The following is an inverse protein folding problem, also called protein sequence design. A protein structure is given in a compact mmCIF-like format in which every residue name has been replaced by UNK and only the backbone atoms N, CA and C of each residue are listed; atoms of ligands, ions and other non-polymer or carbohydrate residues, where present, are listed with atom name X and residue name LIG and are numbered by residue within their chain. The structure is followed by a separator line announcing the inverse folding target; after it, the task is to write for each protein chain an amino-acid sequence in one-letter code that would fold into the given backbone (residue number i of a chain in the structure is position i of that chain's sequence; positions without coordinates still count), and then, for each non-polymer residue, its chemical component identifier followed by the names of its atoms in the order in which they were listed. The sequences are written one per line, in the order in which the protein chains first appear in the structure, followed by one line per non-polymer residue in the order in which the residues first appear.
data_IF_603962966208
#
_entry.id   IF_603962966208
#
_cell.length_a   1.000
_cell.length_b   1.000
_cell.length_c   1.000
_cell.angle_alpha   90.00
_cell.angle_beta   90.00
_cell.angle_gamma   90.00
#
_symmetry.space_group_name_H-M   'P 1'
#
loop_
_entity.id
_entity.type
_entity.pdbx_description
1 polymer ?
#
# COMPACT_ATOMS: atom_id res chain seq x y z
N UNK A 1 10.18 -8.12 10.05
CA UNK A 1 9.40 -6.84 9.58
C UNK A 1 10.51 -6.24 9.33
N UNK A 2 10.62 -5.31 8.18
CA UNK A 2 11.49 -4.31 7.20
C UNK A 2 11.12 -3.25 7.58
N UNK A 3 12.01 -2.75 8.54
CA UNK A 3 11.62 -1.10 8.54
C UNK A 3 12.82 -0.54 7.69
N UNK A 4 12.32 0.19 7.11
CA UNK A 4 13.19 1.37 5.94
C UNK A 4 13.72 1.96 6.92
N UNK A 5 15.65 1.70 6.99
CA UNK A 5 16.14 2.47 7.69
C UNK A 5 16.37 3.98 6.89
N UNK A 6 16.27 4.98 7.36
CA UNK A 6 17.03 6.03 7.07
C UNK A 6 18.13 6.79 7.96
N UNK A 7 19.24 6.46 7.90
CA UNK A 7 20.22 7.53 8.13
C UNK A 7 19.84 9.00 8.48
N UNK A 8 19.64 9.85 7.81
CA UNK A 8 19.13 11.28 8.25
C UNK A 8 17.60 11.12 9.03
N UNK A 9 16.65 9.83 9.63
CA UNK A 9 15.52 9.89 10.77
C UNK A 9 16.34 10.38 12.23
N UNK A 10 15.63 10.55 12.94
CA UNK A 10 16.13 10.83 14.09
C UNK A 10 15.37 9.22 14.51
N UNK A 11 15.74 8.60 15.75
CA UNK A 11 14.79 7.60 16.84
C UNK A 11 13.31 8.04 17.02
N UNK A 12 12.84 8.87 17.18
CA UNK A 12 11.98 9.71 17.47
C UNK A 12 11.35 9.68 16.54
N UNK A 13 11.70 10.17 15.11
CA UNK A 13 11.03 9.80 13.74
C UNK A 13 10.81 8.40 13.99
N UNK A 14 11.50 7.25 13.95
CA UNK A 14 11.65 6.16 13.42
C UNK A 14 10.46 5.41 14.59
N UNK A 15 10.39 6.11 15.52
CA UNK A 15 9.17 5.62 16.94
C UNK A 15 7.77 5.91 15.96
N UNK A 16 7.79 7.29 15.78
CA UNK A 16 6.71 7.93 14.84
C UNK A 16 6.27 7.41 13.59
N UNK A 17 7.28 7.04 13.04
CA UNK A 17 6.73 6.42 11.58
C UNK A 17 6.44 4.57 12.01
N UNK A 18 6.53 4.14 13.12
CA UNK A 18 6.51 2.91 12.94
C UNK A 18 4.94 2.75 13.91
N UNK A 19 4.46 3.92 14.49
CA UNK A 19 2.87 3.94 14.95
C UNK A 19 2.25 4.02 13.74
N UNK A 20 2.44 5.15 12.95
CA UNK A 20 1.56 5.08 11.97
C UNK A 20 1.76 4.49 11.17
N UNK A 21 2.81 3.25 10.82
CA UNK A 21 2.73 2.52 9.85
C UNK A 21 1.59 1.49 10.37
N UNK A 22 2.03 1.21 11.49
CA UNK A 22 0.84 -0.19 12.19
C UNK A 22 -0.41 0.15 12.03
N UNK A 23 -1.12 1.68 12.24
CA UNK A 23 -2.35 2.09 11.50
C UNK A 23 -2.72 2.09 10.51
N UNK A 24 -1.96 2.10 9.21
CA UNK A 24 -1.81 1.95 7.68
C UNK A 24 -1.88 0.63 7.65
N UNK A 25 -1.20 -0.21 8.47
CA UNK A 25 -1.13 -1.83 7.74
C UNK A 25 -2.33 -2.46 8.09
N UNK A 26 -2.87 -2.01 9.92
CA UNK A 26 -4.02 -2.76 10.51
C UNK A 26 -5.07 -2.20 9.47
N UNK A 27 -5.20 -0.76 8.73
CA UNK A 27 -6.49 -0.34 8.16
C UNK A 27 -6.20 -0.03 6.86
N UNK A 28 -5.33 -0.57 6.25
CA UNK A 28 -5.48 -0.18 4.78
C UNK A 28 -6.79 -0.52 3.60
N UNK A 29 -7.30 -1.75 4.33
CA UNK A 29 -8.93 -2.05 3.51
C UNK A 29 -10.07 -0.89 3.86
N UNK A 30 -9.55 0.01 5.02
CA UNK A 30 -10.80 0.87 4.70
C UNK A 30 -10.73 1.93 4.37
N UNK A 31 -11.39 3.05 3.92
CA UNK A 31 -11.30 4.07 3.43
C UNK A 31 -10.41 4.95 4.64
N UNK A 32 -9.61 5.42 5.14
CA UNK A 32 -8.83 6.05 5.49
C UNK A 32 -7.95 7.49 4.87
N UNK A 33 -8.27 8.67 5.71
CA UNK A 33 -7.77 9.51 5.00
C UNK A 33 -6.45 10.49 5.42
N UNK A 34 -5.79 11.41 4.80
CA UNK A 34 -4.67 11.67 5.25
C UNK A 34 -5.03 11.96 6.78
N UNK A 35 -6.08 12.89 7.05
CA UNK A 35 -6.46 13.16 8.71
C UNK A 35 -6.01 12.23 9.38
N UNK A 36 -7.30 10.80 9.41
CA UNK A 36 -6.80 9.42 9.74
C UNK A 36 -5.28 8.69 10.07
N UNK A 37 -4.38 9.32 9.41
CA UNK A 37 -3.17 8.69 9.12
C UNK A 37 -2.36 9.43 10.21
N UNK A 38 -2.43 10.95 9.94
CA UNK A 38 -1.60 11.79 10.47
C UNK A 38 -2.01 11.70 12.04
N UNK A 39 -3.39 11.25 12.76
CA UNK A 39 -3.68 11.41 13.67
C UNK A 39 -3.55 10.73 14.36
N UNK A 40 -3.50 9.10 13.90
CA UNK A 40 -2.79 8.07 14.56
C UNK A 40 -1.19 7.95 15.59
N UNK A 41 -0.60 9.24 14.37
CA UNK A 41 0.74 9.41 15.09
C UNK A 41 0.91 10.74 15.83
N UNK A 42 -0.74 11.17 16.48
CA UNK A 42 -1.27 12.78 16.97
C UNK A 42 -0.64 13.73 16.32
N UNK A 43 0.20 14.10 14.97
CA UNK A 43 0.68 14.87 14.41
C UNK A 43 -0.62 15.25 13.22
N UNK A 44 -0.14 16.78 12.62
CA UNK A 44 -1.01 17.58 11.68
C UNK A 44 -0.65 16.97 10.62
N UNK A 45 -1.36 16.82 9.27
CA UNK A 45 -1.20 16.46 7.89
C UNK A 45 -0.15 17.36 7.57
N UNK A 46 0.31 18.15 7.45
CA UNK A 46 1.51 19.12 6.91
C UNK A 46 2.76 18.31 7.67
N UNK A 47 2.75 17.93 9.04
CA UNK A 47 3.82 17.23 9.88
C UNK A 47 3.64 15.63 9.23
N UNK A 48 2.90 15.28 8.90
CA UNK A 48 2.70 13.68 8.30
C UNK A 48 3.11 13.43 7.04
N UNK A 49 2.91 14.44 6.40
CA UNK A 49 3.83 14.58 5.14
C UNK A 49 4.90 14.91 4.74
N UNK A 50 5.59 15.76 5.44
CA UNK A 50 6.89 15.95 5.81
C UNK A 50 7.90 14.47 6.32
N UNK A 51 7.07 14.10 7.52
CA UNK A 51 7.35 12.98 7.45
C UNK A 51 7.79 11.66 6.82
N UNK A 52 6.64 11.82 6.12
CA UNK A 52 7.06 10.56 4.76
C UNK A 52 7.65 11.17 3.76
N UNK A 53 7.81 11.91 3.72
CA UNK A 53 8.78 12.65 2.30
C UNK A 53 10.27 12.35 2.70
N UNK A 54 10.58 12.44 4.15
CA UNK A 54 11.81 12.45 5.02
C UNK A 54 12.21 10.92 4.85
N UNK A 55 11.39 10.19 5.29
CA UNK A 55 11.84 8.51 5.46
C UNK A 55 11.19 8.09 4.51
N UNK A 56 10.25 8.16 3.59
CA UNK A 56 10.20 7.09 2.50
C UNK A 56 10.39 7.67 1.14
N UNK A 57 10.34 9.38 1.27
CA UNK A 57 10.68 10.55 -0.46
C UNK A 57 8.97 9.80 -1.09
N UNK A 58 8.04 9.76 -0.25
CA UNK A 58 6.57 9.61 -0.85
C UNK A 58 5.81 10.61 0.29
N UNK A 59 4.87 10.49 -0.77
CA UNK A 59 3.26 10.74 0.05
C UNK A 59 2.88 9.65 0.96
N UNK A 60 1.67 9.97 2.27
CA UNK A 60 1.54 8.68 2.75
C UNK A 60 0.26 8.42 2.31
N UNK A 61 -0.34 9.43 1.42
CA UNK A 61 -1.23 8.37 0.12
C UNK A 61 -0.67 7.64 -1.03
N UNK A 62 0.56 7.99 -1.10
CA UNK A 62 1.77 6.88 -1.84
C UNK A 62 2.25 5.79 -1.30
N UNK A 63 1.83 5.65 0.04
CA UNK A 63 2.36 4.80 0.87
C UNK A 63 1.26 3.92 0.90
N UNK A 64 0.32 3.99 1.40
CA UNK A 64 -1.09 3.42 1.10
C UNK A 64 -1.56 3.16 -0.35
N UNK A 65 -1.36 3.59 -1.24
CA UNK A 65 -1.24 2.80 -2.39
C UNK A 65 -0.89 1.76 -2.97
N UNK A 66 1.00 2.49 -2.57
CA UNK A 66 1.92 0.97 -2.79
C UNK A 66 1.82 -0.02 -1.77
N UNK A 67 1.44 0.00 -0.52
CA UNK A 67 0.80 -1.13 0.38
C UNK A 67 -0.27 -1.80 -0.24
N UNK A 68 -1.66 -1.11 -0.49
CA UNK A 68 -2.60 -1.90 -1.14
C UNK A 68 -2.11 -2.93 -2.70
N UNK A 69 -2.03 -2.35 -3.17
CA UNK A 69 -0.90 -3.16 -4.10
C UNK A 69 -0.09 -4.13 -3.86
N UNK A 70 0.81 -3.85 -2.91
CA UNK A 70 1.50 -5.05 -2.75
C UNK A 70 0.28 -6.26 -2.38
N UNK A 71 -0.48 -5.86 -1.17
CA UNK A 71 -1.53 -6.66 -0.70
C UNK A 71 -2.39 -7.58 -1.93
N UNK A 72 -2.43 -6.69 -2.73
CA UNK A 72 -3.21 -7.29 -3.57
C UNK A 72 -2.68 -8.57 -4.79
N UNK A 73 -1.38 -8.02 -4.37
CA UNK A 73 -0.27 -8.82 -5.52
C UNK A 73 -0.30 -10.25 -4.61
N UNK A 74 -0.48 -10.48 -3.33
CA UNK A 74 -0.50 -11.81 -2.33
C UNK A 74 -1.58 -12.19 -2.77
N UNK A 75 -2.74 -11.49 -3.01
CA UNK A 75 -4.05 -12.18 -3.10
C UNK A 75 -4.24 -12.79 -4.41
N UNK A 76 -3.63 -12.31 -5.45
CA UNK A 76 -3.52 -12.39 -6.98
C UNK A 76 -2.73 -13.95 -7.11
N UNK A 77 -2.41 -14.35 -5.68
CA UNK A 77 -1.37 -15.83 -6.25
C UNK A 77 -2.49 -16.92 -5.36
N UNK A 78 -3.71 -16.47 -5.09
CA UNK A 78 -4.67 -17.03 -4.81
C UNK A 78 -5.76 -17.55 -5.44
N UNK A 79 -5.83 -18.86 -5.93
CA UNK A 79 -6.95 -18.88 -7.40
C UNK A 79 -8.28 -18.91 -6.40
N UNK A 80 -8.59 -18.86 -5.39
CA UNK A 80 -9.65 -18.45 -4.51
C UNK A 80 -11.15 -17.44 -4.99
N UNK A 81 -9.76 -16.06 -5.26
CA UNK A 81 -10.40 -14.85 -5.14
C UNK A 81 -10.55 -14.31 -6.76
N UNK A 82 -11.25 -13.61 -7.14
CA UNK A 82 -11.54 -12.88 -8.53
C UNK A 82 -11.15 -11.36 -8.46
N UNK A 83 -10.75 -11.12 -9.29
CA UNK A 83 -10.57 -9.60 -9.60
C UNK A 83 -10.91 -8.65 -8.64
N UNK A 84 -12.58 -8.43 -8.80
CA UNK A 84 -13.30 -7.98 -8.18
C UNK A 84 -13.18 -7.86 -6.67
N UNK A 85 -13.25 -9.27 -6.01
CA UNK A 85 -12.90 -9.58 -5.11
C UNK A 85 -11.82 -9.09 -4.24
N UNK A 86 -10.72 -8.63 -5.25
CA UNK A 86 -9.32 -8.57 -4.85
C UNK A 86 -10.15 -6.98 -4.36
N UNK A 87 -9.85 -5.90 -5.38
CA UNK A 87 -10.42 -4.60 -5.23
C UNK A 87 -10.94 -4.50 -3.74
N UNK A 88 -12.12 -5.15 -3.75
CA UNK A 88 -12.71 -4.79 -2.15
C UNK A 88 -11.76 -5.16 -1.21
N UNK A 89 -10.88 -6.14 -1.11
CA UNK A 89 -10.39 -6.57 -0.31
C UNK A 89 -9.00 -5.80 0.16
N UNK A 90 -8.53 -5.21 -0.96
CA UNK A 90 -7.74 -3.61 -0.49
C UNK A 90 -7.86 -2.40 -0.38
N UNK A 91 -9.26 -2.58 -0.60
CA UNK A 91 -9.87 -1.00 -0.26
C UNK A 91 -10.08 -0.55 -1.37
N UNK A 92 -10.54 -0.81 -2.48
CA UNK A 92 -11.38 -0.28 -3.28
C UNK A 92 -12.42 -0.53 -3.91
N UNK A 93 -13.69 0.55 -4.09
CA UNK A 93 -14.66 0.61 -3.80
C UNK A 93 -15.11 0.09 -5.31
N UNK A 94 -13.93 0.44 -6.26
CA UNK A 94 -14.46 0.19 -7.90
C UNK A 94 -13.17 -0.62 -7.94
N UNK A 95 -13.60 -1.58 -9.09
CA UNK A 95 -12.53 -2.78 -9.85
C UNK A 95 -11.74 -1.74 -10.80
N UNK A 96 -12.80 -0.96 -11.41
CA UNK A 96 -12.52 -0.23 -13.14
C UNK A 96 -10.99 0.44 -12.14
N UNK A 97 -11.27 1.60 -11.06
CA UNK A 97 -10.23 2.17 -10.47
C UNK A 97 -8.83 1.50 -9.81
N UNK A 98 -9.21 0.22 -9.04
CA UNK A 98 -8.29 -0.74 -8.92
C UNK A 98 -7.63 -1.06 -9.62
N UNK A 99 -8.40 -1.39 -11.00
CA UNK A 99 -7.09 -2.01 -12.61
C UNK A 99 -6.12 -0.69 -13.09
N UNK A 100 -6.90 0.20 -12.97
CA UNK A 100 -6.59 1.59 -13.43
C UNK A 100 -5.10 1.86 -12.40
N UNK A 101 -5.20 2.00 -11.13
CA UNK A 101 -4.29 1.98 -10.55
C UNK A 101 -3.01 1.07 -10.52
N UNK A 102 -3.63 -0.04 -10.41
CA UNK A 102 -2.44 -1.08 -10.68
C UNK A 102 -1.44 -0.94 -11.81
N UNK A 103 -2.34 -0.89 -12.74
CA UNK A 103 -1.85 -0.78 -13.77
C UNK A 103 -0.80 0.65 -14.18
N UNK A 104 -1.45 1.73 -13.40
CA UNK A 104 -0.34 2.68 -13.55
C UNK A 104 1.04 2.59 -12.82
N UNK A 105 0.55 1.82 -11.69
CA UNK A 105 2.03 1.56 -10.36
C UNK A 105 3.20 0.31 -11.35
N UNK A 106 2.15 -0.83 -11.66
CA UNK A 106 2.62 -2.22 -12.21
C UNK A 106 3.54 -2.04 -13.74
N UNK A 107 2.12 -1.61 -14.61
CA UNK A 107 2.68 -1.59 -15.92
C UNK A 107 2.18 -2.61 -16.73
N UNK A 108 1.11 -3.38 -16.19
CA UNK A 108 0.26 -4.35 -16.61
C UNK A 108 -1.00 -4.30 -15.39
N UNK A 109 -1.80 -5.24 -15.87
CA UNK A 109 -3.20 -5.08 -15.64
C UNK A 109 -3.38 -6.24 -13.94
N UNK A 110 -4.18 -6.24 -13.39
CA UNK A 110 -4.54 -7.20 -12.56
C UNK A 110 -4.73 -8.70 -12.97
N UNK A 111 -5.41 -8.66 -14.21
CA UNK A 111 -5.70 -10.04 -15.17
C UNK A 111 -4.76 -10.42 -15.90
N UNK A 112 -3.89 -9.97 -16.08
CA UNK A 112 -2.29 -9.69 -16.84
C UNK A 112 -1.65 -10.42 -15.98
N UNK A 113 -1.43 -9.33 -14.45
CA UNK A 113 -0.33 -10.45 -13.73
C UNK A 113 -0.92 -11.67 -13.68
N UNK A 114 -2.17 -11.88 -13.53
CA UNK A 114 -2.51 -13.14 -13.00
C UNK A 114 -1.92 -14.45 -14.12
N UNK A 115 -1.87 -14.27 -15.58
CA UNK A 115 -1.83 -14.94 -16.60
C UNK A 115 -0.29 -14.85 -16.77
N UNK A 116 0.54 -13.98 -15.78
CA UNK A 116 2.21 -14.00 -15.86
C UNK A 116 2.34 -14.80 -14.85
N UNK A 117 1.79 -15.10 -13.69
CA UNK A 117 2.10 -16.17 -12.43
C UNK A 117 1.52 -17.31 -13.32
N UNK A 118 0.59 -17.84 -13.75
CA UNK A 118 0.36 -19.06 -14.50
C UNK A 118 1.51 -19.56 -15.57
N UNK A 119 2.40 -18.45 -16.25
CA UNK A 119 3.27 -18.93 -17.27
C UNK A 119 4.54 -18.95 -16.59
N UNK A 120 4.69 -18.28 -15.43
CA UNK A 120 6.06 -18.43 -15.00
C UNK A 120 6.02 -19.59 -14.47
N UNK A 121 5.09 -20.33 -13.48
CA UNK A 121 4.97 -21.65 -13.12
C UNK A 121 4.94 -22.75 -14.24
N UNK A 122 3.80 -22.60 -15.10
CA UNK A 122 4.15 -23.73 -15.99
C UNK A 122 5.64 -23.49 -16.99
N UNK A 123 6.29 -22.71 -16.85
CA UNK A 123 7.82 -22.78 -17.54
C UNK A 123 9.01 -22.94 -16.27
N UNK A 124 8.20 -23.46 -14.79
CA UNK A 124 9.25 -24.25 -14.19
C UNK A 124 9.11 -26.19 -14.43
#
# INVERSE_FOLDING_TARGET
DTHYYNPKSSSKDEDLTNQILSFIHTNYKYDISLYDIAKSGSISKSECSRLFQRVFSCTPFEYLTNYRLLKSQEYLRDKTYSITDIAGLVGYNSVNYYTTVFRKNLGYTPSQYKKLLKQSVANM
#
